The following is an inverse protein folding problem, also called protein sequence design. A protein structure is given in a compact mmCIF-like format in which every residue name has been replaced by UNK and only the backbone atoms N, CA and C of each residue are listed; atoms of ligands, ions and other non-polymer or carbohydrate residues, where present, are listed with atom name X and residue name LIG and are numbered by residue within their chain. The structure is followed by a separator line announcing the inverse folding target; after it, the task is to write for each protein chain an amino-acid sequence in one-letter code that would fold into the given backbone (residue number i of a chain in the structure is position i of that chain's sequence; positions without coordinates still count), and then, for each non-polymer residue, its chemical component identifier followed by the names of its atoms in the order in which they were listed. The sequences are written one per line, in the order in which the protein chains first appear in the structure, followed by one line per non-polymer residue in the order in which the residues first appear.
data_IF_068338084421
#
_entry.id   IF_068338084421
#
_cell.length_a   1.000
_cell.length_b   1.000
_cell.length_c   1.000
_cell.angle_alpha   90.00
_cell.angle_beta   90.00
_cell.angle_gamma   90.00
#
_symmetry.space_group_name_H-M   'P 1'
#
loop_
_entity.id
_entity.type
_entity.pdbx_description
1 polymer ?
#
# COMPACT_ATOMS: atom_id res chain seq x y z
N UNK A 1 -42.84 -2.63 -59.19
CA UNK A 1 -41.79 -1.85 -59.01
C UNK A 1 -42.11 -0.45 -57.80
N UNK A 2 -41.38 -0.62 -56.93
CA UNK A 2 -41.23 0.32 -55.99
C UNK A 2 -40.00 0.25 -54.95
N UNK A 3 -39.08 1.42 -55.66
CA UNK A 3 -37.99 1.50 -54.79
C UNK A 3 -38.41 2.29 -53.34
N UNK A 4 -37.38 1.68 -52.66
CA UNK A 4 -36.64 1.75 -51.33
C UNK A 4 -35.88 2.30 -51.05
N UNK A 5 -36.40 4.30 -51.08
CA UNK A 5 -34.66 4.74 -50.59
C UNK A 5 -34.40 4.35 -49.05
N UNK A 6 -33.06 4.08 -48.86
CA UNK A 6 -32.31 3.35 -48.02
C UNK A 6 -31.71 4.74 -47.29
N UNK A 7 -32.17 5.39 -45.95
CA UNK A 7 -31.86 6.50 -45.47
C UNK A 7 -30.65 5.83 -44.87
N UNK A 8 -29.43 6.58 -45.23
CA UNK A 8 -28.25 7.75 -44.02
C UNK A 8 -27.38 7.17 -43.06
N UNK A 9 -27.51 6.05 -43.24
CA UNK A 9 -26.31 5.27 -42.03
C UNK A 9 -25.24 5.86 -41.76
N UNK A 10 -24.49 6.99 -42.88
CA UNK A 10 -23.15 7.73 -42.52
C UNK A 10 -23.11 8.23 -42.07
N UNK A 11 -24.84 9.76 -42.23
CA UNK A 11 -24.76 10.79 -41.04
C UNK A 11 -24.66 10.38 -39.09
N UNK A 12 -25.22 9.64 -39.31
CA UNK A 12 -24.97 8.56 -37.40
C UNK A 12 -23.71 8.97 -37.28
N UNK A 13 -22.28 8.58 -37.87
CA UNK A 13 -21.66 7.95 -38.23
C UNK A 13 -20.71 9.42 -37.93
N UNK A 14 -20.87 10.49 -38.60
CA UNK A 14 -20.33 11.60 -39.02
C UNK A 14 -20.50 12.44 -37.47
N UNK A 15 -22.12 12.57 -37.01
CA UNK A 15 -22.50 12.76 -35.88
C UNK A 15 -21.56 12.68 -34.43
N UNK A 16 -21.22 11.43 -34.57
CA UNK A 16 -20.28 10.63 -33.10
C UNK A 16 -19.33 11.16 -33.39
N UNK A 17 -18.46 11.02 -34.33
CA UNK A 17 -16.99 11.32 -34.69
C UNK A 17 -16.69 13.12 -34.15
N UNK A 18 -18.06 14.35 -34.55
CA UNK A 18 -18.10 14.81 -34.08
C UNK A 18 -18.33 15.58 -32.53
N UNK A 19 -18.84 14.68 -32.30
CA UNK A 19 -18.80 15.19 -30.26
C UNK A 19 -17.77 14.25 -30.04
N UNK A 20 -17.54 13.42 -30.51
CA UNK A 20 -16.06 12.92 -30.32
C UNK A 20 -14.97 13.41 -30.09
N UNK A 21 -14.69 13.94 -30.89
CA UNK A 21 -13.54 15.62 -31.00
C UNK A 21 -13.89 16.43 -30.02
N UNK A 22 -15.26 16.48 -30.01
CA UNK A 22 -15.24 18.10 -29.16
C UNK A 22 -15.22 17.44 -27.74
N UNK A 23 -15.75 16.40 -27.25
CA UNK A 23 -15.06 15.51 -26.07
C UNK A 23 -13.85 16.05 -26.15
N UNK A 24 -12.76 15.46 -26.76
CA UNK A 24 -11.63 15.06 -26.54
C UNK A 24 -11.14 16.47 -26.64
N UNK A 25 -11.15 17.83 -27.24
CA UNK A 25 -10.90 18.96 -27.51
C UNK A 25 -11.43 20.15 -26.17
N UNK A 26 -12.18 19.16 -25.53
CA UNK A 26 -12.82 20.19 -24.01
C UNK A 26 -12.58 19.80 -22.91
N UNK A 27 -11.28 18.25 -22.75
CA UNK A 27 -11.15 17.47 -22.14
C UNK A 27 -9.55 17.77 -22.02
N UNK A 28 -8.93 18.34 -22.65
CA UNK A 28 -7.17 18.67 -22.89
C UNK A 28 -7.18 20.25 -22.34
N UNK A 29 -7.76 20.74 -21.10
CA UNK A 29 -7.10 22.00 -20.62
C UNK A 29 -6.15 20.93 -20.03
N UNK A 30 -4.72 21.85 -20.75
CA UNK A 30 -3.37 21.72 -19.47
C UNK A 30 -3.71 21.87 -18.26
N UNK A 31 -3.63 21.34 -17.36
CA UNK A 31 -3.03 21.65 -15.92
C UNK A 31 -1.89 22.56 -15.93
N UNK A 32 -1.99 23.82 -15.37
CA UNK A 32 -1.25 24.42 -15.38
C UNK A 32 0.10 23.74 -14.23
N UNK A 33 1.01 23.54 -15.31
CA UNK A 33 2.33 22.55 -14.42
C UNK A 33 2.36 23.50 -12.94
N UNK A 34 2.16 23.53 -11.87
CA UNK A 34 2.81 24.36 -10.68
C UNK A 34 4.79 23.63 -10.38
N UNK A 35 5.09 25.20 -10.70
CA UNK A 35 6.73 24.70 -10.79
C UNK A 35 6.94 24.15 -9.24
N UNK A 36 7.68 23.09 -9.66
CA UNK A 36 8.26 22.52 -8.49
C UNK A 36 8.91 23.65 -7.46
N UNK A 37 8.60 23.55 -6.14
CA UNK A 37 9.05 24.20 -5.09
C UNK A 37 10.92 24.13 -5.87
N UNK A 38 11.78 25.72 -6.03
CA UNK A 38 12.85 25.91 -6.01
C UNK A 38 13.88 25.58 -5.04
N UNK A 39 15.16 25.10 -4.68
CA UNK A 39 15.93 25.04 -3.76
C UNK A 39 15.93 26.16 -3.05
N UNK A 40 16.08 27.25 -3.54
CA UNK A 40 15.72 28.23 -2.62
C UNK A 40 14.04 28.95 -1.65
N UNK A 41 13.27 28.37 -2.10
CA UNK A 41 12.51 27.86 -1.10
C UNK A 41 12.53 26.85 -0.04
N UNK A 42 13.10 25.70 -0.46
CA UNK A 42 12.88 24.73 0.73
C UNK A 42 14.24 24.96 1.62
N UNK A 43 15.15 26.07 1.47
CA UNK A 43 16.53 26.55 2.09
C UNK A 43 15.82 27.58 3.23
N UNK A 44 14.47 28.87 2.52
CA UNK A 44 14.03 29.51 3.33
C UNK A 44 13.05 28.57 4.29
N UNK A 45 12.59 27.47 4.28
CA UNK A 45 11.93 26.76 5.34
C UNK A 45 12.48 25.79 6.12
N UNK A 46 13.97 26.18 6.09
CA UNK A 46 15.21 25.14 6.72
C UNK A 46 15.50 26.20 8.08
N UNK A 47 14.87 27.48 7.95
CA UNK A 47 15.14 28.48 9.00
C UNK A 47 14.43 28.43 10.06
N UNK A 48 13.35 27.70 10.11
CA UNK A 48 12.15 27.45 11.41
C UNK A 48 12.54 26.47 12.28
N UNK A 49 13.33 25.85 12.26
CA UNK A 49 13.96 24.67 13.00
C UNK A 49 14.98 25.23 14.62
N UNK A 50 13.93 25.86 15.17
CA UNK A 50 14.66 25.77 16.62
C UNK A 50 15.51 24.68 17.13
N UNK A 51 16.72 24.70 17.23
CA UNK A 51 17.43 23.89 17.88
C UNK A 51 17.22 23.72 19.55
N UNK A 52 16.39 23.27 19.88
CA UNK A 52 16.02 22.28 20.98
C UNK A 52 17.65 23.06 21.98
N UNK A 53 17.88 23.67 22.86
CA UNK A 53 19.15 23.50 23.64
C UNK A 53 19.23 22.18 24.61
N UNK A 54 20.12 21.33 24.16
CA UNK A 54 20.89 20.58 24.95
C UNK A 54 21.31 20.87 26.66
N UNK A 55 19.73 20.70 27.23
CA UNK A 55 20.34 21.28 28.51
C UNK A 55 20.77 19.76 29.40
N UNK A 56 22.09 19.74 29.31
CA UNK A 56 22.79 19.24 29.98
C UNK A 56 23.28 19.40 31.13
N UNK A 57 22.46 18.67 32.52
CA UNK A 57 22.10 18.74 33.62
C UNK A 57 23.06 17.30 34.24
N UNK A 58 24.39 18.00 34.33
CA UNK A 58 25.66 16.66 35.41
C UNK A 58 25.12 17.06 36.84
N UNK A 59 24.73 16.30 37.57
CA UNK A 59 25.35 15.72 38.99
C UNK A 59 24.98 16.96 40.25
N UNK A 60 24.36 16.55 40.72
CA UNK A 60 25.04 16.23 42.49
C UNK A 60 23.99 15.29 42.99
N UNK A 61 24.53 14.30 44.33
CA UNK A 61 23.34 13.13 44.47
C UNK A 61 22.99 13.81 46.19
N UNK A 62 22.06 12.95 46.52
CA UNK A 62 22.22 12.63 47.78
C UNK A 62 21.78 10.90 47.83
N UNK A 63 22.26 10.49 48.75
CA UNK A 63 22.51 9.17 49.32
C UNK A 63 21.34 8.71 50.19
N UNK A 64 21.07 7.09 50.11
CA UNK A 64 20.36 6.63 51.17
C UNK A 64 18.93 6.81 51.12
N UNK A 65 18.54 5.50 50.45
CA UNK A 65 17.71 4.47 50.56
C UNK A 65 17.05 3.60 49.77
N UNK A 66 17.66 2.14 49.77
CA UNK A 66 17.03 0.90 49.07
C UNK A 66 16.06 0.54 49.87
N UNK A 67 14.71 0.28 49.64
CA UNK A 67 14.48 -1.09 50.08
C UNK A 67 14.13 -1.68 48.98
N UNK A 68 14.50 -3.00 49.05
CA UNK A 68 13.99 -4.24 48.15
C UNK A 68 13.25 -4.93 48.16
N UNK A 69 12.85 -5.30 46.81
CA UNK A 69 11.70 -5.93 47.00
C UNK A 69 10.45 -5.19 45.63
N UNK A 70 10.28 -5.58 44.37
CA UNK A 70 9.21 -6.22 44.26
C UNK A 70 9.57 -6.28 42.51
N UNK A 71 9.78 -7.75 42.18
CA UNK A 71 9.32 -7.86 40.39
C UNK A 71 8.19 -7.90 40.25
N UNK A 72 8.16 -6.75 39.45
CA UNK A 72 7.33 -6.67 38.49
C UNK A 72 7.40 -7.56 37.14
N UNK A 73 6.29 -8.68 37.16
CA UNK A 73 6.33 -9.65 36.04
C UNK A 73 6.03 -8.75 34.89
N UNK A 74 6.34 -8.71 33.71
CA UNK A 74 6.32 -8.55 32.52
C UNK A 74 4.86 -8.64 31.71
N UNK A 75 4.22 -7.49 31.77
CA UNK A 75 2.62 -7.52 31.30
C UNK A 75 2.40 -9.05 30.57
N UNK A 76 1.62 -10.14 30.69
CA UNK A 76 1.08 -10.76 29.76
C UNK A 76 0.39 -10.40 28.60
N UNK A 77 -0.08 -8.94 28.76
CA UNK A 77 -0.99 -8.75 27.88
C UNK A 77 -0.98 -8.47 26.65
N UNK A 78 0.27 -8.07 25.95
CA UNK A 78 0.29 -7.15 24.67
C UNK A 78 -0.21 -8.37 23.28
N UNK A 79 -0.45 -9.49 23.66
CA UNK A 79 -0.62 -10.50 22.83
C UNK A 79 -2.14 -10.34 22.48
N UNK A 80 -2.59 -10.49 23.66
CA UNK A 80 -4.12 -10.41 23.72
C UNK A 80 -5.22 -9.04 23.29
N UNK A 81 -4.62 -7.72 23.01
CA UNK A 81 -5.39 -6.92 22.51
C UNK A 81 -4.62 -6.41 21.15
N UNK A 82 -4.07 -7.13 20.72
CA UNK A 82 -3.17 -6.72 18.82
C UNK A 82 -4.35 -7.77 18.30
N UNK A 83 -4.90 -9.31 19.24
CA UNK A 83 -5.86 -9.91 17.86
C UNK A 83 -7.06 -9.23 17.62
N UNK A 84 -8.04 -8.50 18.68
CA UNK A 84 -9.01 -7.94 18.40
C UNK A 84 -9.16 -6.77 17.52
N UNK A 85 -7.94 -6.04 17.57
CA UNK A 85 -8.32 -4.88 16.51
C UNK A 85 -7.74 -5.43 14.96
N UNK A 86 -6.79 -6.39 15.05
CA UNK A 86 -6.46 -7.07 13.44
C UNK A 86 -7.50 -7.38 12.99
N UNK A 87 -8.40 -8.40 13.35
CA UNK A 87 -9.94 -8.67 13.08
C UNK A 87 -10.92 -7.89 13.14
N UNK A 88 -10.98 -6.72 13.77
CA UNK A 88 -11.40 -5.93 13.39
C UNK A 88 -11.54 -4.94 12.00
N UNK A 89 -10.00 -4.87 11.78
CA UNK A 89 -9.62 -4.17 10.36
C UNK A 89 -10.11 -4.63 9.33
N UNK A 90 -9.49 -6.10 9.48
CA UNK A 90 -9.97 -7.17 8.29
C UNK A 90 -11.33 -6.69 7.93
N UNK A 91 -12.44 -6.91 9.22
CA UNK A 91 -14.13 -6.95 8.75
C UNK A 91 -14.00 -5.73 8.38
N UNK A 92 -13.60 -4.33 8.30
CA UNK A 92 -14.07 -3.15 7.78
C UNK A 92 -13.25 -2.94 6.60
N UNK A 93 -12.69 -3.71 5.77
CA UNK A 93 -11.73 -3.23 4.57
C UNK A 93 -13.05 -3.51 3.87
N UNK A 94 -13.54 -3.04 2.50
CA UNK A 94 -14.03 -3.67 1.53
C UNK A 94 -13.57 -4.81 0.60
N UNK A 95 -14.49 -6.04 0.85
CA UNK A 95 -14.28 -6.87 0.17
C UNK A 95 -13.66 -6.93 -1.24
N UNK A 96 -14.57 -5.90 -2.12
CA UNK A 96 -13.91 -5.56 -3.83
C UNK A 96 -13.64 -4.33 -3.76
N UNK A 97 -12.49 -3.82 -4.28
CA UNK A 97 -12.27 -2.59 -4.47
C UNK A 97 -11.59 -2.49 -6.02
N UNK A 98 -12.40 -1.37 -6.71
CA UNK A 98 -12.31 -1.31 -8.15
C UNK A 98 -12.73 -2.41 -8.86
N UNK A 99 -13.50 -3.20 -8.55
CA UNK A 99 -14.03 -4.54 -9.65
C UNK A 99 -13.11 -5.60 -9.05
N UNK A 100 -11.96 -5.44 -8.25
CA UNK A 100 -10.97 -6.71 -8.25
C UNK A 100 -11.22 -6.91 -6.05
N UNK A 101 -11.36 -8.27 -6.26
CA UNK A 101 -11.25 -9.16 -4.60
C UNK A 101 -10.08 -7.94 -3.95
N UNK A 102 -10.77 -8.03 -3.21
CA UNK A 102 -9.83 -7.08 -1.38
C UNK A 102 -9.19 -8.07 -0.75
N UNK A 103 -7.70 -8.01 -1.02
CA UNK A 103 -7.16 -8.83 -0.30
C UNK A 103 -6.13 -8.61 1.28
N UNK A 104 -6.52 -8.53 2.47
CA UNK A 104 -5.44 -7.84 3.40
C UNK A 104 -4.21 -8.85 3.54
N UNK A 105 -2.80 -7.84 3.97
CA UNK A 105 -1.51 -8.68 4.27
C UNK A 105 -2.14 -9.49 5.34
N UNK A 106 -3.01 -9.44 6.38
CA UNK A 106 -3.11 -10.20 7.45
C UNK A 106 -3.96 -11.87 7.32
N UNK A 107 -4.55 -11.45 6.06
CA UNK A 107 -4.64 -12.67 5.02
C UNK A 107 -4.11 -13.89 4.60
N UNK A 108 -2.72 -12.75 3.69
CA UNK A 108 -1.99 -13.38 3.24
C UNK A 108 -0.64 -13.70 4.08
N UNK A 109 -0.21 -13.23 5.45
CA UNK A 109 0.13 -13.59 5.85
C UNK A 109 -0.09 -14.51 7.11
N UNK A 110 -1.53 -15.20 7.03
CA UNK A 110 -1.88 -16.12 8.34
C UNK A 110 -1.57 -17.43 8.60
N UNK A 111 -0.45 -17.61 7.52
CA UNK A 111 0.11 -19.10 7.35
C UNK A 111 1.44 -18.98 7.88
N UNK A 112 2.29 -19.90 8.43
CA UNK A 112 3.60 -20.22 8.39
C UNK A 112 3.55 -20.61 7.15
N UNK A 113 4.69 -20.57 6.90
CA UNK A 113 5.57 -21.08 5.76
C UNK A 113 6.59 -21.32 5.89
N UNK A 114 7.85 -22.31 6.50
CA UNK A 114 8.95 -23.05 6.30
C UNK A 114 9.94 -22.73 5.21
N UNK A 115 10.68 -21.73 5.20
CA UNK A 115 11.87 -21.60 4.16
C UNK A 115 12.86 -22.17 4.03
N UNK A 116 13.09 -23.11 3.59
CA UNK A 116 14.46 -24.38 3.49
C UNK A 116 15.56 -23.13 3.39
N UNK A 117 16.44 -23.90 4.04
CA UNK A 117 18.17 -23.02 4.36
C UNK A 117 18.53 -23.64 2.58
N UNK A 118 18.55 -24.63 1.84
CA UNK A 118 19.15 -24.88 0.56
C UNK A 118 18.21 -24.42 -0.68
N UNK A 119 18.73 -24.29 -1.45
CA UNK A 119 17.59 -23.86 -2.61
C UNK A 119 16.54 -25.66 -3.93
N UNK A 120 15.20 -25.43 -3.19
CA UNK A 120 15.01 -26.65 -3.42
C UNK A 120 15.32 -26.67 -5.19
N UNK A 121 15.93 -28.17 -5.73
CA UNK A 121 15.75 -28.46 -6.76
C UNK A 121 15.02 -29.81 -7.60
N UNK A 122 14.84 -29.87 -6.32
CA UNK A 122 13.60 -31.03 -6.64
C UNK A 122 12.25 -31.13 -6.46
N UNK A 123 11.28 -32.07 -7.59
CA UNK A 123 10.12 -32.49 -7.46
C UNK A 123 9.43 -32.33 -6.17
N UNK A 124 9.71 -33.56 -5.65
CA UNK A 124 8.81 -33.49 -4.67
C UNK A 124 9.14 -32.78 -3.49
N UNK A 125 10.18 -31.91 -3.51
CA UNK A 125 10.59 -30.78 -2.38
C UNK A 125 9.74 -29.86 -2.44
N UNK A 126 9.63 -29.55 -3.40
CA UNK A 126 8.79 -28.51 -4.29
C UNK A 126 7.03 -28.94 -3.48
N UNK A 127 6.99 -29.84 -4.24
CA UNK A 127 5.48 -30.23 -3.84
C UNK A 127 5.19 -30.35 -2.33
N UNK A 128 6.79 -30.96 -1.62
CA UNK A 128 5.96 -30.52 0.28
C UNK A 128 5.86 -28.94 0.24
N UNK A 129 6.75 -28.25 0.04
CA UNK A 129 6.91 -26.82 0.13
C UNK A 129 5.26 -26.04 -0.46
N UNK A 130 4.80 -26.14 -1.23
CA UNK A 130 3.46 -25.82 -2.19
C UNK A 130 2.17 -27.16 -1.39
N UNK A 131 2.55 -27.89 -0.75
CA UNK A 131 1.26 -28.03 0.35
C UNK A 131 1.19 -27.82 1.81
N UNK A 132 2.15 -26.83 1.93
CA UNK A 132 2.52 -25.68 3.29
C UNK A 132 1.33 -25.02 2.75
N UNK A 133 1.25 -24.28 1.03
CA UNK A 133 0.00 -22.92 1.14
C UNK A 133 -1.34 -23.16 1.22
N UNK A 134 -2.12 -22.74 1.71
CA UNK A 134 -3.27 -23.22 2.22
C UNK A 134 -4.69 -22.84 0.23
N UNK A 135 -5.19 -23.70 0.78
CA UNK A 135 -6.12 -23.50 -0.30
C UNK A 135 -6.99 -22.25 -0.99
N UNK A 136 -6.94 -21.41 0.73
CA UNK A 136 -7.20 -20.18 -0.09
C UNK A 136 -6.38 -18.99 -0.59
N UNK A 137 -5.42 -19.25 0.07
CA UNK A 137 -4.59 -18.50 -0.81
C UNK A 137 -3.84 -19.30 -2.17
N UNK A 138 -3.56 -20.25 -2.19
CA UNK A 138 -3.56 -21.04 -3.77
C UNK A 138 -4.69 -20.15 -4.76
N UNK A 139 -6.31 -20.34 -3.91
CA UNK A 139 -6.86 -19.75 -5.22
C UNK A 139 -7.10 -18.51 -5.64
N UNK A 140 -5.80 -17.59 -4.98
CA UNK A 140 -5.50 -16.43 -5.76
C UNK A 140 -4.26 -15.99 -6.07
N UNK A 141 -3.98 -17.42 -6.62
CA UNK A 141 -2.60 -17.55 -7.39
C UNK A 141 -3.02 -16.95 -8.93
N UNK A 142 -2.51 -15.96 -9.08
CA UNK A 142 -2.49 -15.37 -11.35
C UNK A 142 -4.20 -14.57 -11.15
N UNK A 143 -4.58 -14.58 -9.95
CA UNK A 143 -5.80 -13.59 -10.18
C UNK A 143 -5.60 -12.05 -9.70
N UNK A 144 -6.12 -11.39 -10.30
CA UNK A 144 -5.94 -10.14 -9.95
C UNK A 144 -7.01 -9.65 -8.64
N UNK A 145 -6.17 -9.42 -7.78
CA UNK A 145 -6.50 -8.63 -6.49
C UNK A 145 -5.97 -7.23 -6.17
N UNK A 146 -6.70 -6.49 -5.15
CA UNK A 146 -6.64 -5.52 -4.41
C UNK A 146 -6.37 -5.61 -3.20
N UNK A 147 -4.87 -4.84 -3.29
CA UNK A 147 -4.54 -4.91 -1.63
C UNK A 147 -4.29 -3.07 -1.05
N UNK A 148 -4.76 -2.88 0.36
CA UNK A 148 -3.87 -1.72 0.93
C UNK A 148 -3.30 -1.50 2.01
N UNK A 149 -1.97 -1.15 1.99
CA UNK A 149 -1.19 -1.08 2.71
C UNK A 149 -0.23 0.05 2.58
N UNK A 150 0.68 -0.02 3.42
CA UNK A 150 2.01 0.73 3.16
C UNK A 150 2.96 0.58 2.21
N UNK A 151 3.43 0.89 0.97
CA UNK A 151 4.59 0.60 0.16
C UNK A 151 6.22 0.85 0.65
N UNK A 152 7.20 -0.15 0.51
CA UNK A 152 8.62 0.03 1.34
C UNK A 152 9.07 0.70 -0.02
N UNK A 153 9.93 1.52 -0.23
CA UNK A 153 10.34 2.28 -1.57
C UNK A 153 11.47 1.01 -1.92
N UNK A 154 11.89 0.35 -2.58
CA UNK A 154 13.10 0.16 -2.77
C UNK A 154 14.42 0.73 -3.68
N UNK A 155 14.19 1.64 -5.04
CA UNK A 155 14.60 2.37 -5.55
C UNK A 155 13.31 3.52 -6.16
N UNK A 156 13.87 4.50 -6.70
CA UNK A 156 13.83 5.75 -6.61
C UNK A 156 14.38 6.29 -7.94
N UNK A 157 13.39 6.99 -8.86
CA UNK A 157 14.11 7.58 -9.92
C UNK A 157 13.74 8.97 -9.88
N UNK A 158 14.32 10.18 -10.47
CA UNK A 158 13.22 11.50 -10.89
C UNK A 158 12.08 11.97 -9.53
N UNK A 159 13.07 11.32 -8.46
CA UNK A 159 11.52 11.62 -7.22
C UNK A 159 10.57 10.23 -7.22
N UNK A 160 10.32 9.50 -8.40
CA UNK A 160 9.33 8.81 -7.99
C UNK A 160 9.39 7.36 -8.13
N UNK A 161 9.05 6.61 -7.39
CA UNK A 161 9.69 4.75 -6.30
C UNK A 161 9.26 4.52 -7.96
N UNK A 162 10.38 3.73 -8.27
CA UNK A 162 10.26 2.85 -9.45
C UNK A 162 9.90 0.94 -9.33
N UNK A 163 10.66 0.76 -8.21
CA UNK A 163 10.54 -0.82 -7.59
C UNK A 163 10.37 -0.58 -6.54
N UNK A 164 9.21 -2.00 -6.06
CA UNK A 164 8.61 -2.30 -5.12
C UNK A 164 8.93 -3.71 -4.66
#
# INVERSE_FOLDING_TARGET
MSTQEKPSFWKGYVLKAVIAALVVFAGCKPSPEQPAPTQDELDSLSGGIELLEEQEQEAKPPADEVPPAAATEPPKNLLELVQPIAEVRDALLPEVIDGYEGVSFDKLASFAYEVPLDPVTNKVELAKLNAQIPARIKSLDKKPVAIRGFMLPLKVENGLVTEL
#
